data_IF_061682105238
#
_entry.id   IF_061682105238
#
_cell.length_a   1.000
_cell.length_b   1.000
_cell.length_c   1.000
_cell.angle_alpha   90.00
_cell.angle_beta   90.00
_cell.angle_gamma   90.00
#
_symmetry.space_group_name_H-M   'P 1'
#
loop_
_entity.id
_entity.type
_entity.pdbx_description
1 polymer ?
#
# COMPACT_ATOMS: atom_id res chain seq x y z
N UNK A 1 -12.09 36.31 -2.66
CA UNK A 1 -11.17 34.79 -3.05
C UNK A 1 -10.58 34.21 -1.79
N UNK A 2 -10.75 32.96 -1.63
CA UNK A 2 -10.12 31.96 -0.27
C UNK A 2 -8.68 31.59 -0.84
N UNK A 3 -7.67 32.13 0.13
CA UNK A 3 -6.17 32.38 -0.62
C UNK A 3 -5.64 30.29 0.01
N UNK A 4 -7.04 29.69 0.14
CA UNK A 4 -6.72 28.57 0.55
C UNK A 4 -6.18 27.63 -0.49
N UNK A 5 -5.76 27.37 -1.98
CA UNK A 5 -5.29 27.06 -2.93
C UNK A 5 -4.01 27.27 -3.37
N UNK A 6 -3.57 28.58 -3.01
CA UNK A 6 -2.15 29.23 -2.76
C UNK A 6 -1.22 28.27 -1.84
N UNK A 7 -2.20 28.49 -0.37
CA UNK A 7 -1.61 27.53 0.71
C UNK A 7 -1.23 26.61 0.82
N UNK A 8 -2.27 25.61 0.08
CA UNK A 8 -2.19 23.87 0.43
C UNK A 8 -1.02 23.66 -1.18
N UNK A 9 -1.08 24.90 -2.15
CA UNK A 9 0.20 24.25 -3.04
C UNK A 9 1.72 24.64 -2.65
N UNK A 10 1.28 25.54 -1.65
CA UNK A 10 3.16 26.13 -1.05
C UNK A 10 3.17 25.16 -0.02
N UNK A 11 1.99 24.55 0.80
CA UNK A 11 2.26 23.64 2.02
C UNK A 11 2.95 22.17 1.34
N UNK A 12 2.40 22.13 0.33
CA UNK A 12 3.23 20.12 -0.83
C UNK A 12 4.47 20.98 -1.36
N UNK A 13 4.49 21.72 -1.62
CA UNK A 13 6.03 22.69 -2.07
C UNK A 13 7.06 22.08 -1.23
N UNK A 14 6.73 23.18 0.04
CA UNK A 14 7.33 23.22 1.27
C UNK A 14 7.60 21.97 2.00
N UNK A 15 6.37 20.83 2.19
CA UNK A 15 6.78 19.43 2.54
C UNK A 15 7.80 18.56 1.91
N UNK A 16 7.43 18.67 0.27
CA UNK A 16 8.23 18.07 -0.76
C UNK A 16 9.49 18.30 -0.55
N UNK A 17 10.27 19.76 -0.42
CA UNK A 17 11.42 20.27 0.05
C UNK A 17 11.50 19.60 1.53
N UNK A 18 11.03 19.68 2.32
CA UNK A 18 11.58 19.19 3.79
C UNK A 18 11.76 17.71 3.85
N UNK A 19 11.01 16.79 2.97
CA UNK A 19 11.11 15.64 2.61
C UNK A 19 12.73 15.33 1.92
N UNK A 20 12.86 15.83 0.75
CA UNK A 20 14.13 16.03 -0.18
C UNK A 20 15.21 16.13 0.55
N UNK A 21 15.58 17.12 1.74
CA UNK A 21 16.32 18.00 2.50
C UNK A 21 17.03 17.27 3.73
N UNK A 22 15.97 16.30 4.15
CA UNK A 22 16.00 15.89 5.45
C UNK A 22 17.14 14.62 5.68
N UNK A 23 17.43 14.00 4.42
CA UNK A 23 18.83 13.12 4.38
C UNK A 23 19.78 13.59 4.06
N UNK A 24 19.94 14.80 2.77
CA UNK A 24 21.30 15.30 2.28
C UNK A 24 21.36 16.50 3.37
N UNK A 25 23.18 16.22 3.08
CA UNK A 25 24.32 17.55 3.38
C UNK A 25 23.11 19.15 2.18
N UNK A 26 23.05 20.12 3.16
CA UNK A 26 22.00 21.41 2.33
C UNK A 26 23.15 21.61 1.08
N UNK A 27 22.61 21.26 -0.02
CA UNK A 27 23.60 21.55 -1.55
C UNK A 27 22.34 21.89 -2.08
N UNK A 28 21.84 23.29 -2.69
CA UNK A 28 20.53 23.21 -3.61
C UNK A 28 21.17 22.35 -4.56
N UNK A 29 20.60 21.40 -4.76
CA UNK A 29 20.08 20.46 -6.03
C UNK A 29 19.17 20.89 -6.68
N UNK A 30 19.12 20.57 -8.22
CA UNK A 30 18.60 21.12 -9.44
C UNK A 30 16.77 20.45 -8.82
N UNK A 31 16.42 19.69 -7.97
CA UNK A 31 15.29 18.81 -7.39
C UNK A 31 14.79 20.13 -6.82
N UNK A 32 15.39 20.92 -5.87
CA UNK A 32 15.12 21.66 -4.87
C UNK A 32 14.92 22.85 -5.50
N UNK A 33 15.74 23.20 -6.34
CA UNK A 33 15.29 24.66 -7.14
C UNK A 33 14.01 24.50 -7.83
N UNK A 34 13.70 23.42 -8.23
CA UNK A 34 12.35 23.41 -9.01
C UNK A 34 11.06 23.28 -8.23
N UNK A 35 11.48 22.44 -6.82
CA UNK A 35 10.50 22.85 -5.82
C UNK A 35 10.06 23.90 -5.36
N UNK A 36 11.37 24.95 -5.12
CA UNK A 36 11.38 26.07 -4.64
C UNK A 36 10.23 26.99 -5.32
N UNK A 37 11.10 26.57 -7.00
CA UNK A 37 9.99 27.81 -8.00
C UNK A 37 9.00 27.31 -7.95
N UNK A 38 8.38 25.57 -8.21
CA UNK A 38 6.56 25.68 -7.63
C UNK A 38 6.07 26.37 -6.57
N UNK A 39 6.45 26.43 -5.61
CA UNK A 39 6.13 26.36 -4.44
C UNK A 39 5.93 28.16 -4.20
N UNK A 40 6.78 29.27 -5.10
CA UNK A 40 6.46 30.40 -4.89
C UNK A 40 5.28 30.93 -6.31
N UNK A 41 5.77 30.01 -7.40
CA UNK A 41 4.51 30.29 -8.35
C UNK A 41 3.27 30.84 -8.22
N UNK A 42 2.48 30.29 -6.89
CA UNK A 42 1.14 30.51 -6.30
C UNK A 42 1.43 32.54 -6.12
N UNK A 43 2.37 32.88 -6.00
CA UNK A 43 2.80 34.25 -5.23
C UNK A 43 3.48 35.11 -5.87
N UNK A 44 4.07 34.24 -6.92
CA UNK A 44 4.52 35.27 -8.15
C UNK A 44 3.65 36.01 -8.96
N UNK A 45 2.58 35.33 -8.92
CA UNK A 45 1.76 36.60 -9.38
C UNK A 45 0.89 37.71 -8.83
N UNK A 46 1.42 37.92 -7.48
CA UNK A 46 1.11 38.90 -6.57
C UNK A 46 2.07 39.92 -6.60
N UNK A 47 3.23 39.47 -7.25
CA UNK A 47 4.96 39.74 -7.28
C UNK A 47 5.05 40.42 -8.43
N UNK A 48 4.49 39.48 -9.71
CA UNK A 48 4.78 40.33 -11.19
C UNK A 48 3.39 41.10 -11.55
N UNK A 49 2.42 40.97 -11.11
CA UNK A 49 0.98 42.36 -10.74
C UNK A 49 2.00 43.49 -11.16
N UNK A 50 3.34 44.15 -10.87
CA UNK A 50 3.93 45.14 -10.24
C UNK A 50 4.76 45.65 -12.31
N UNK A 51 5.07 44.18 -12.53
CA UNK A 51 5.57 44.51 -13.77
C UNK A 51 4.87 43.91 -15.41
N UNK A 52 3.95 45.44 -15.73
CA UNK A 52 3.36 45.09 -16.98
C UNK A 52 4.43 44.92 -18.67
N UNK A 53 4.61 43.38 -18.44
CA UNK A 53 5.23 43.27 -19.82
C UNK A 53 4.51 42.11 -20.52
N UNK A 54 3.46 42.49 -21.28
CA UNK A 54 2.57 41.90 -21.98
C UNK A 54 2.91 40.39 -22.73
N UNK A 55 4.25 39.97 -23.00
CA UNK A 55 5.29 38.86 -23.49
C UNK A 55 5.02 37.55 -22.53
N UNK A 56 4.80 38.49 -20.81
CA UNK A 56 5.06 38.11 -20.20
C UNK A 56 3.41 37.00 -19.39
N UNK A 57 2.86 37.83 -19.74
CA UNK A 57 0.84 37.45 -19.44
C UNK A 57 0.52 36.58 -20.20
N UNK A 58 1.05 36.86 -21.21
CA UNK A 58 0.63 35.66 -21.89
C UNK A 58 1.17 33.89 -21.96
N UNK A 59 2.94 34.04 -21.32
CA UNK A 59 2.80 32.81 -21.29
C UNK A 59 2.18 32.26 -19.97
N UNK A 60 2.16 33.34 -18.54
CA UNK A 60 1.30 32.90 -17.67
C UNK A 60 0.22 32.48 -18.06
N UNK A 61 -1.01 32.79 -18.77
CA UNK A 61 -1.85 32.69 -19.21
C UNK A 61 -2.34 31.54 -19.44
N UNK A 62 -1.05 30.64 -20.68
CA UNK A 62 -0.48 29.59 -21.17
C UNK A 62 -0.29 28.51 -20.18
N UNK A 63 0.67 28.76 -19.50
CA UNK A 63 1.03 27.94 -17.62
C UNK A 63 -0.40 27.84 -17.04
N UNK A 64 -0.91 28.85 -16.60
CA UNK A 64 -2.40 28.59 -15.72
C UNK A 64 -3.27 27.69 -17.00
N UNK A 65 -3.04 27.71 -17.91
CA UNK A 65 -4.03 26.31 -18.73
C UNK A 65 -3.86 25.49 -18.76
N UNK A 66 -2.11 25.25 -18.64
CA UNK A 66 -1.41 23.94 -18.64
C UNK A 66 -1.75 23.03 -17.41
N UNK A 67 -1.54 23.90 -16.15
CA UNK A 67 -2.01 23.84 -14.32
C UNK A 67 -2.87 23.00 -14.67
N UNK A 68 -4.20 24.01 -15.03
CA UNK A 68 -5.63 23.12 -15.28
C UNK A 68 -5.83 22.40 -15.90
N UNK A 69 -5.59 21.98 -16.70
CA UNK A 69 -5.25 20.60 -17.91
C UNK A 69 -4.58 19.59 -17.06
N UNK A 70 -3.57 20.23 -15.94
CA UNK A 70 -2.99 18.67 -15.67
C UNK A 70 -3.94 18.18 -14.09
N UNK A 71 -4.49 19.57 -13.35
CA UNK A 71 -5.53 19.49 -12.53
C UNK A 71 -6.50 18.55 -12.96
N UNK A 72 -6.67 18.72 -13.99
CA UNK A 72 -8.29 17.88 -14.57
C UNK A 72 -7.52 16.45 -15.45
N UNK A 73 -6.81 16.06 -15.34
CA UNK A 73 -5.98 14.73 -15.74
C UNK A 73 -5.64 14.35 -14.64
N UNK A 74 -5.29 14.43 -13.74
CA UNK A 74 -4.80 14.02 -12.49
C UNK A 74 -6.37 13.76 -11.63
N UNK A 75 -7.38 14.59 -11.56
CA UNK A 75 -8.56 14.09 -11.16
C UNK A 75 -9.36 13.47 -11.98
N UNK A 76 -8.90 12.81 -13.06
CA UNK A 76 -9.64 11.86 -14.23
C UNK A 76 -9.16 10.43 -13.57
N UNK A 77 -7.65 10.86 -13.40
CA UNK A 77 -6.75 9.58 -12.87
C UNK A 77 -6.83 8.84 -11.55
N UNK A 78 -7.51 10.04 -10.53
CA UNK A 78 -8.06 9.87 -9.68
C UNK A 78 -9.04 8.91 -9.28
N UNK A 79 -9.79 9.25 -10.22
CA UNK A 79 -11.10 8.41 -10.30
C UNK A 79 -11.32 7.35 -11.06
N UNK A 80 -10.00 6.77 -11.99
CA UNK A 80 -9.87 5.64 -12.32
C UNK A 80 -8.84 5.03 -11.33
N UNK A 81 -8.59 5.71 -10.50
CA UNK A 81 -7.71 4.82 -9.16
C UNK A 81 -8.91 4.14 -8.21
N UNK A 82 -9.58 5.02 -8.12
CA UNK A 82 -10.60 4.72 -7.03
C UNK A 82 -11.69 3.34 -7.70
N UNK A 83 -12.01 3.59 -8.85
CA UNK A 83 -12.66 2.20 -9.44
C UNK A 83 -12.15 0.86 -9.95
N UNK A 84 -10.42 0.96 -9.71
CA UNK A 84 -9.92 0.18 -9.81
C UNK A 84 -10.12 -0.63 -8.60
N UNK A 85 -10.05 0.00 -7.11
CA UNK A 85 -9.93 0.19 -6.25
C UNK A 85 -11.58 -1.03 -5.72
N UNK A 86 -12.42 -0.32 -5.71
CA UNK A 86 -13.79 -1.12 -6.12
C UNK A 86 -14.09 -2.04 -6.85
N UNK A 87 -13.41 -2.02 -7.92
CA UNK A 87 -13.83 -3.53 -8.88
C UNK A 87 -12.66 -4.45 -8.22
N UNK A 88 -11.78 -4.33 -7.34
CA UNK A 88 -10.94 -5.18 -6.60
C UNK A 88 -11.82 -5.63 -5.50
N UNK A 89 -12.58 -4.79 -4.49
CA UNK A 89 -13.35 -5.17 -3.46
C UNK A 89 -14.51 -5.86 -3.95
N UNK A 90 -15.01 -5.86 -4.61
CA UNK A 90 -16.59 -6.34 -5.88
C UNK A 90 -15.80 -7.71 -5.97
N UNK A 91 -14.59 -7.88 -6.77
CA UNK A 91 -13.85 -9.23 -6.67
C UNK A 91 -13.80 -10.08 -5.23
N UNK A 92 -13.45 -9.36 -3.79
CA UNK A 92 -13.48 -9.79 -2.96
C UNK A 92 -14.48 -10.61 -2.29
N UNK A 93 -16.10 -9.79 -3.06
CA UNK A 93 -16.75 -9.94 -2.07
C UNK A 93 -17.55 -11.20 -3.29
N UNK A 94 -17.04 -12.29 -3.98
CA UNK A 94 -17.14 -13.29 -4.78
C UNK A 94 -16.90 -14.40 -3.96
N UNK A 95 -15.99 -14.02 -2.95
CA UNK A 95 -15.80 -15.36 -1.89
C UNK A 95 -16.72 -15.82 -1.24
N UNK A 96 -16.74 -17.41 -1.12
CA UNK A 96 -17.63 -17.74 -0.62
C UNK A 96 -17.02 -18.96 0.59
N UNK A 97 -17.48 -19.17 1.76
CA UNK A 97 -16.95 -20.31 2.43
C UNK A 97 -17.21 -21.67 2.51
N UNK A 98 -18.29 -21.81 1.28
CA UNK A 98 -18.18 -22.96 1.39
C UNK A 98 -17.78 -23.51 -0.35
N UNK A 99 -17.30 -22.81 -0.74
CA UNK A 99 -16.64 -22.88 -2.16
C UNK A 99 -15.59 -24.17 -2.01
N UNK A 100 -15.77 -24.51 -3.26
CA UNK A 100 -14.48 -26.06 -3.39
C UNK A 100 -13.14 -25.15 -3.57
N UNK A 101 -12.38 -26.26 -3.38
CA UNK A 101 -11.32 -26.16 -3.39
C UNK A 101 -10.29 -25.26 -4.51
N UNK A 102 -10.71 -25.25 -5.38
CA UNK A 102 -10.27 -25.38 -7.18
C UNK A 102 -10.84 -23.40 -7.33
N UNK A 103 -12.04 -23.55 -6.62
CA UNK A 103 -12.96 -22.23 -7.19
C UNK A 103 -12.36 -21.10 -6.21
N UNK A 104 -11.53 -21.52 -5.04
CA UNK A 104 -10.56 -20.42 -4.37
C UNK A 104 -9.63 -20.10 -5.00
N UNK A 105 -8.77 -21.11 -5.68
CA UNK A 105 -7.76 -21.14 -6.80
C UNK A 105 -8.18 -20.38 -7.86
N UNK A 106 -9.24 -20.39 -8.34
CA UNK A 106 -9.81 -19.45 -9.51
C UNK A 106 -9.95 -17.70 -8.87
N UNK A 107 -10.34 -17.81 -8.06
CA UNK A 107 -10.58 -16.46 -7.16
C UNK A 107 -9.38 -16.14 -6.63
N UNK A 108 -8.35 -16.71 -6.26
CA UNK A 108 -6.93 -16.32 -5.79
C UNK A 108 -6.23 -15.87 -6.90
N UNK A 109 -6.24 -16.52 -7.98
CA UNK A 109 -5.05 -16.21 -9.50
C UNK A 109 -6.58 -14.77 -10.01
N UNK A 110 -7.08 -14.60 -10.05
CA UNK A 110 -8.16 -13.69 -10.53
C UNK A 110 -7.83 -12.04 -9.52
N UNK A 111 -7.66 -12.00 -8.26
CA UNK A 111 -7.58 -11.08 -7.61
C UNK A 111 -5.81 -10.99 -7.57
N UNK A 112 -5.12 -11.96 -7.57
CA UNK A 112 -2.99 -11.77 -7.72
C UNK A 112 -3.31 -10.77 -9.50
N UNK A 113 -4.10 -11.10 -10.44
CA UNK A 113 -3.79 -10.74 -11.48
C UNK A 113 -4.56 -9.18 -11.09
N UNK A 114 -5.29 -8.61 -10.77
CA UNK A 114 -6.13 -7.49 -10.57
C UNK A 114 -5.32 -6.78 -9.82
N UNK A 115 -4.36 -7.10 -8.81
CA UNK A 115 -3.46 -6.75 -7.57
C UNK A 115 -2.43 -6.11 -8.33
N UNK A 116 -1.91 -6.48 -9.72
CA UNK A 116 -0.52 -6.06 -10.44
C UNK A 116 -1.07 -5.16 -10.45
N UNK A 117 -2.38 -4.51 -11.31
CA UNK A 117 -2.54 -3.01 -11.88
C UNK A 117 -3.43 -1.79 -10.86
N UNK A 118 -3.64 -2.60 -9.81
CA UNK A 118 -3.60 -1.38 -8.74
C UNK A 118 -2.37 -0.29 -8.37
N UNK A 119 -2.61 1.07 -7.86
CA UNK A 119 -1.69 1.97 -8.07
C UNK A 119 -1.04 1.58 -6.57
N UNK A 120 -2.11 1.32 -5.23
CA UNK A 120 -1.38 0.71 -4.04
C UNK A 120 -2.56 -0.48 -3.82
N UNK A 121 -2.02 -0.96 -2.42
CA UNK A 121 -2.56 -1.90 -1.55
C UNK A 121 -3.07 -1.63 -0.14
N UNK A 122 -2.85 -0.64 0.39
CA UNK A 122 -2.77 -0.17 1.10
C UNK A 122 -4.39 0.17 1.89
N UNK A 123 -5.29 0.45 1.01
CA UNK A 123 -6.80 0.34 1.42
C UNK A 123 -7.43 -1.16 1.91
N UNK A 124 -6.68 -2.17 1.16
CA UNK A 124 -6.82 -3.29 1.55
C UNK A 124 -6.35 -4.02 3.06
N UNK A 125 -5.89 -3.21 4.23
CA UNK A 125 -4.95 -2.68 5.51
C UNK A 125 -5.96 -2.17 6.34
N UNK A 126 -6.59 -0.97 5.57
CA UNK A 126 -7.50 -0.50 6.57
C UNK A 126 -7.85 -1.15 7.56
N UNK A 127 -8.07 -1.25 8.66
CA UNK A 127 -8.75 -1.95 9.60
C UNK A 127 -8.96 -3.56 9.36
N UNK A 128 -8.16 -4.74 8.96
CA UNK A 128 -7.59 -5.80 8.89
C UNK A 128 -7.85 -6.19 10.05
N UNK A 129 -8.78 -7.50 10.01
CA UNK A 129 -8.76 -8.06 11.33
C UNK A 129 -9.11 -9.42 10.96
N UNK A 130 -9.37 -10.70 12.23
CA UNK A 130 -9.44 -11.76 11.37
C UNK A 130 -11.11 -11.77 11.50
N UNK A 131 -12.01 -10.74 11.94
CA UNK A 131 -13.41 -10.59 11.76
C UNK A 131 -13.51 -9.65 10.80
N UNK A 132 -12.66 -9.35 9.90
CA UNK A 132 -13.07 -8.83 8.12
C UNK A 132 -13.59 -9.74 7.51
N UNK A 133 -14.22 -9.54 6.35
CA UNK A 133 -14.81 -10.83 5.69
C UNK A 133 -13.85 -11.44 5.31
N UNK A 134 -14.17 -12.43 4.82
CA UNK A 134 -12.34 -13.26 4.79
C UNK A 134 -12.33 -13.40 3.27
N UNK A 135 -12.91 -13.04 2.35
CA UNK A 135 -12.76 -12.25 0.80
C UNK A 135 -11.89 -11.14 1.14
N UNK A 136 -11.78 -10.35 2.15
CA UNK A 136 -11.40 -9.18 2.22
C UNK A 136 -9.52 -9.60 2.40
N UNK A 137 -9.98 -10.34 3.66
CA UNK A 137 -8.25 -11.09 3.94
C UNK A 137 -7.64 -11.57 2.75
N UNK A 138 -8.66 -12.89 2.21
CA UNK A 138 -7.97 -13.14 0.96
C UNK A 138 -7.76 -12.39 -0.12
N UNK A 139 -8.21 -11.51 -0.32
CA UNK A 139 -7.80 -10.54 -1.08
C UNK A 139 -6.52 -9.28 -0.72
N UNK A 140 -6.17 -9.25 0.42
CA UNK A 140 -5.19 -8.55 1.16
C UNK A 140 -4.01 -9.43 0.70
N UNK A 141 -4.24 -11.02 1.34
CA UNK A 141 -2.84 -11.87 1.11
C UNK A 141 -2.42 -11.83 -0.35
N UNK A 142 -3.65 -11.84 -1.45
CA UNK A 142 -3.06 -12.10 -2.60
C UNK A 142 -2.51 -10.87 -3.22
N UNK A 143 -3.06 -9.76 -2.80
CA UNK A 143 -2.08 -8.70 -3.38
C UNK A 143 -0.88 -8.24 -2.81
N UNK A 144 -0.65 -8.74 -1.41
CA UNK A 144 1.04 -8.91 -0.81
C UNK A 144 1.76 -9.60 -1.71
N UNK A 145 1.21 -10.99 -1.88
CA UNK A 145 2.26 -12.24 -2.53
C UNK A 145 2.42 -11.79 -3.83
N UNK A 146 1.65 -10.80 -4.33
CA UNK A 146 2.07 -10.24 -6.28
C UNK A 146 2.78 -8.86 -5.63
N UNK A 147 2.46 -8.23 -5.01
CA UNK A 147 3.08 -7.12 -4.61
C UNK A 147 3.93 -6.95 -3.03
N UNK A 148 4.90 -7.12 -2.35
CA UNK A 148 5.39 -7.61 -1.50
C UNK A 148 5.52 -6.26 -1.03
N UNK A 149 5.15 -5.50 0.56
CA UNK A 149 5.47 -4.26 0.71
C UNK A 149 5.90 -4.71 2.37
N UNK A 150 6.95 -3.88 2.64
CA UNK A 150 7.69 -4.26 4.08
C UNK A 150 6.89 -3.51 5.44
N UNK A 151 6.25 -2.19 4.90
CA UNK A 151 5.22 -1.82 5.98
C UNK A 151 3.92 -2.31 6.29
N UNK A 152 3.25 -2.94 5.56
CA UNK A 152 1.81 -3.67 5.68
C UNK A 152 2.26 -5.39 6.55
N UNK A 153 3.80 -5.79 6.83
CA UNK A 153 4.14 -6.17 7.34
C UNK A 153 3.48 -6.83 9.06
N UNK A 154 3.51 -5.82 9.80
CA UNK A 154 2.83 -5.32 11.36
C UNK A 154 1.55 -5.94 11.12
N UNK A 155 0.49 -5.42 10.48
CA UNK A 155 -0.60 -5.92 10.15
C UNK A 155 -1.02 -6.90 9.73
N UNK A 156 -0.17 -7.80 8.87
CA UNK A 156 -0.05 -9.00 8.79
C UNK A 156 0.23 -10.12 10.33
N UNK A 157 1.20 -9.46 10.81
CA UNK A 157 1.58 -10.19 12.27
C UNK A 157 0.31 -9.73 12.97
N UNK A 158 -0.11 -9.15 13.56
CA UNK A 158 -1.50 -9.35 13.82
C UNK A 158 -2.65 -10.07 13.38
N UNK A 159 -2.61 -10.20 12.44
CA UNK A 159 -3.72 -11.36 11.67
C UNK A 159 -3.01 -12.83 11.69
N UNK A 160 -2.12 -12.79 11.84
CA UNK A 160 -1.70 -13.91 12.73
C UNK A 160 -1.80 -14.66 13.69
N UNK A 161 -1.31 -13.11 15.03
CA UNK A 161 -2.10 -13.48 16.36
C UNK A 161 -2.98 -13.71 16.98
N UNK A 162 -4.01 -12.94 16.18
CA UNK A 162 -5.49 -12.94 15.95
C UNK A 162 -5.63 -14.68 15.92
N UNK A 163 -5.24 -15.15 14.47
CA UNK A 163 -5.64 -16.32 14.14
C UNK A 163 -4.57 -17.76 15.32
N UNK A 164 -3.76 -17.14 15.69
CA UNK A 164 -3.46 -18.15 16.66
C UNK A 164 -3.68 -18.25 18.00
N UNK A 165 -4.37 -16.67 18.15
CA UNK A 165 -5.21 -16.83 19.38
C UNK A 165 -6.80 -16.95 19.59
N UNK A 166 -7.16 -17.37 18.70
CA UNK A 166 -8.96 -18.06 18.08
C UNK A 166 -8.96 -18.80 18.47
N UNK A 167 -9.77 -19.49 19.28
CA UNK A 167 -10.00 -20.91 20.15
C UNK A 167 -11.05 -21.85 18.85
N UNK A 168 -11.77 -21.21 18.45
CA UNK A 168 -12.76 -21.24 17.04
C UNK A 168 -12.63 -20.69 16.14
N UNK A 169 -11.84 -21.66 15.14
CA UNK A 169 -11.53 -21.03 14.01
C UNK A 169 -12.32 -22.06 12.86
N UNK A 170 -13.65 -22.80 13.38
CA UNK A 170 -14.08 -23.26 12.22
C UNK A 170 -14.77 -22.79 11.25
N UNK A 171 -15.40 -22.02 11.30
CA UNK A 171 -15.77 -20.96 10.47
C UNK A 171 -14.32 -20.25 9.29
N UNK A 172 -13.34 -20.44 9.61
CA UNK A 172 -12.65 -19.73 8.78
C UNK A 172 -11.69 -20.62 7.90
N UNK A 173 -11.66 -20.11 6.75
CA UNK A 173 -10.83 -21.50 5.50
C UNK A 173 -9.87 -21.78 5.85
N UNK A 174 -8.80 -22.36 6.20
CA UNK A 174 -7.36 -23.27 5.86
C UNK A 174 -6.71 -22.77 4.46
N UNK A 175 -7.55 -22.35 3.53
CA UNK A 175 -7.21 -21.76 2.15
C UNK A 175 -6.50 -20.19 2.26
N UNK A 176 -7.17 -19.82 2.88
CA UNK A 176 -6.89 -18.44 3.79
C UNK A 176 -5.98 -18.22 4.33
N UNK A 177 -6.14 -18.82 5.54
CA UNK A 177 -4.87 -18.96 6.63
C UNK A 177 -3.86 -19.10 5.43
N UNK A 178 -3.19 -20.17 4.54
CA UNK A 178 -2.54 -20.46 3.67
C UNK A 178 -2.23 -19.37 2.83
N UNK A 179 -2.80 -18.96 2.77
CA UNK A 179 -2.65 -17.22 1.78
C UNK A 179 -1.65 -16.35 2.29
N UNK A 180 -2.50 -16.07 3.46
CA UNK A 180 -1.95 -15.18 4.31
C UNK A 180 -0.21 -15.81 4.62
N UNK A 181 -0.14 -16.87 5.47
CA UNK A 181 1.30 -17.64 5.11
C UNK A 181 2.01 -16.98 3.82
N UNK A 182 1.72 -17.18 2.94
CA UNK A 182 2.32 -17.03 1.62
C UNK A 182 2.97 -15.68 1.09
N UNK A 183 1.81 -14.59 2.05
CA UNK A 183 2.14 -13.21 1.71
C UNK A 183 3.03 -13.20 2.26
N UNK A 184 3.44 -13.31 3.60
CA UNK A 184 4.25 -12.94 4.49
C UNK A 184 5.43 -13.82 4.09
N UNK A 185 5.38 -14.83 3.58
CA UNK A 185 6.90 -16.10 2.70
C UNK A 185 7.74 -15.22 1.83
N UNK A 186 6.54 -14.47 0.70
CA UNK A 186 6.45 -13.58 -0.24
C UNK A 186 7.67 -11.99 0.28
N UNK A 187 7.60 -11.77 1.61
CA UNK A 187 7.72 -10.29 2.20
C UNK A 187 9.40 -10.71 2.64
N UNK A 188 9.69 -12.04 3.14
CA UNK A 188 10.77 -12.31 3.69
C UNK A 188 11.20 -12.81 2.69
N UNK A 189 10.89 -13.47 1.74
CA UNK A 189 11.91 -13.67 0.14
C UNK A 189 12.73 -12.44 -0.43
N UNK A 190 11.49 -11.41 -0.62
CA UNK A 190 12.06 -10.48 -0.25
C UNK A 190 12.96 -9.36 0.27
N UNK A 191 13.39 -9.88 1.69
CA UNK A 191 13.93 -9.26 2.82
C UNK A 191 15.55 -9.91 2.50
N UNK A 192 15.22 -11.06 2.19
CA UNK A 192 16.35 -12.62 2.10
C UNK A 192 17.19 -11.76 1.13
N UNK A 193 16.39 -11.07 -0.45
CA UNK A 193 17.14 -11.08 -1.09
C UNK A 193 18.40 -9.25 -1.33
N UNK A 194 17.71 -8.98 -0.26
CA UNK A 194 18.38 -7.02 -0.39
C UNK A 194 19.75 -7.46 1.27
N UNK A 195 20.47 -6.66 0.38
CA UNK A 195 21.73 -6.97 1.44
C UNK A 195 21.77 -6.26 2.94
N UNK A 196 20.49 -5.25 2.93
CA UNK A 196 20.08 -4.79 4.39
C UNK A 196 19.08 -5.42 4.66
N UNK A 197 18.63 -5.78 5.68
CA UNK A 197 17.46 -5.99 6.35
C UNK A 197 16.47 -5.28 6.47
N UNK A 198 15.64 -5.34 6.15
CA UNK A 198 14.51 -4.07 5.77
C UNK A 198 13.26 -4.14 6.93
N UNK A 199 13.24 -5.54 7.24
CA UNK A 199 12.30 -6.21 8.41
C UNK A 199 13.30 -5.86 10.09
N UNK A 200 12.38 -4.98 10.75
CA UNK A 200 13.30 -4.89 12.35
C UNK A 200 12.80 -6.80 13.18
N UNK A 201 14.11 -6.31 14.09
CA UNK A 201 14.70 -7.35 15.20
C UNK A 201 13.16 -7.75 15.85
N UNK A 202 12.42 -6.70 15.81
CA UNK A 202 11.29 -7.39 16.59
C UNK A 202 10.26 -7.83 16.11
N UNK A 203 10.17 -7.28 14.25
CA UNK A 203 9.30 -7.69 13.70
C UNK A 203 9.72 -9.31 13.84
N UNK A 204 10.48 -9.38 13.17
CA UNK A 204 11.40 -11.00 12.97
C UNK A 204 10.70 -11.99 14.44
N UNK A 205 11.47 -11.35 15.54
CA UNK A 205 10.55 -12.32 16.27
C UNK A 205 9.31 -12.54 16.87
N UNK A 206 8.48 -11.37 17.26
CA UNK A 206 7.00 -11.70 17.12
C UNK A 206 6.35 -12.17 15.59
N UNK A 207 7.08 -12.01 14.47
CA UNK A 207 6.29 -12.90 13.42
C UNK A 207 6.75 -14.36 13.64
N UNK A 208 8.07 -14.82 14.48
CA UNK A 208 8.59 -16.30 14.22
C UNK A 208 7.29 -16.89 15.42
N UNK A 209 7.85 -15.81 17.00
CA UNK A 209 6.34 -16.78 17.37
C UNK A 209 5.05 -17.13 17.48
N UNK A 210 4.64 -16.03 16.33
CA UNK A 210 3.40 -16.05 16.11
C UNK A 210 3.07 -17.30 15.06
N UNK A 211 4.04 -17.57 14.00
CA UNK A 211 3.99 -18.65 13.04
C UNK A 211 4.06 -19.68 14.15
N UNK A 212 5.37 -19.90 15.10
CA UNK A 212 5.48 -20.94 15.80
C UNK A 212 3.49 -21.43 16.96
N UNK A 213 3.18 -20.04 16.74
CA UNK A 213 1.75 -20.55 17.87
C UNK A 213 0.96 -20.57 16.96
N UNK A 214 1.14 -20.37 15.68
CA UNK A 214 -0.56 -21.25 14.67
C UNK A 214 0.44 -22.46 13.99
N UNK A 215 1.62 -23.08 13.81
CA UNK A 215 1.64 -24.38 13.53
C UNK A 215 1.42 -25.46 14.35
N UNK A 216 1.05 -24.71 15.73
CA UNK A 216 0.69 -25.81 17.25
C UNK A 216 -0.59 -25.59 17.56
N UNK A 217 -1.16 -24.76 16.63
CA UNK A 217 -2.93 -24.74 17.35
C UNK A 217 -3.27 -26.21 16.35
N UNK A 218 -4.69 -26.46 17.09
CA UNK A 218 -4.94 -27.15 16.79
C UNK A 218 -6.08 -27.40 15.59
N UNK A 219 -6.62 -26.11 14.88
CA UNK A 219 -6.90 -25.87 14.14
C UNK A 219 -6.27 -26.21 12.29
N UNK A 220 -4.91 -26.09 12.89
CA UNK A 220 -3.88 -25.54 11.54
C UNK A 220 -3.01 -27.39 11.26
N UNK A 221 -2.86 -28.08 12.94
CA UNK A 221 -1.89 -29.18 13.17
C UNK A 221 -2.17 -30.25 11.78
N UNK A 222 -1.44 -30.70 11.40
CA UNK A 222 -1.15 -31.87 10.72
C UNK A 222 -1.60 -31.23 8.95
N UNK A 223 -2.14 -29.82 8.53
CA UNK A 223 -2.53 -28.87 7.83
C UNK A 223 -1.20 -28.51 6.75
N UNK A 224 -1.26 -27.89 5.38
CA UNK A 224 -0.48 -27.39 5.03
C UNK A 224 -0.12 -26.21 5.06
N UNK A 225 -1.08 -25.42 6.17
CA UNK A 225 -0.80 -24.39 6.59
C UNK A 225 0.08 -24.48 8.21
N UNK A 226 0.16 -25.30 8.93
CA UNK A 226 1.56 -25.83 9.96
C UNK A 226 2.81 -25.78 9.08
N UNK A 227 2.89 -26.80 8.13
CA UNK A 227 4.17 -26.76 7.60
C UNK A 227 4.49 -25.84 6.87
N UNK A 228 3.71 -24.65 6.30
CA UNK A 228 4.16 -23.45 5.86
C UNK A 228 4.64 -23.15 7.54
N UNK A 229 4.06 -22.73 7.93
CA UNK A 229 4.71 -21.55 9.17
C UNK A 229 5.67 -22.12 9.71
N UNK A 230 5.98 -23.42 9.36
CA UNK A 230 7.60 -24.39 9.97
C UNK A 230 8.39 -23.68 9.02
N UNK A 231 7.83 -23.89 8.05
CA UNK A 231 9.17 -23.19 6.24
C UNK A 231 9.46 -21.47 6.70
N UNK A 232 7.72 -21.25 6.71
CA UNK A 232 8.56 -19.78 6.91
C UNK A 232 9.13 -19.01 8.35
N UNK A 233 8.71 -19.89 9.34
CA UNK A 233 9.75 -19.52 10.11
C UNK A 233 11.42 -19.81 10.37
N UNK A 234 11.56 -20.81 10.09
CA UNK A 234 12.55 -21.03 9.30
C UNK A 234 13.95 -20.14 8.78
N UNK A 235 12.96 -19.43 7.98
CA UNK A 235 13.71 -18.21 7.16
C UNK A 235 13.77 -17.22 7.95
N UNK A 236 13.69 -16.96 8.99
CA UNK A 236 13.67 -15.81 9.97
C UNK A 236 14.75 -15.71 10.81
#
# INVERSE_FOLDING_TARGET
MSNTPKIVISLIALFGLIIHEYPNDVSLDEISIVLICIGIIPWVSEWLSSIKMGGFEAKFRELEGKVEKTEQELDNLKVRYSALEEEYLESCDEFRVTAESEDLDKLASKLKAKAKGLSSIDFLFNELSIKSPQGKILGAACAIHVRPQFHLLSSLISLIEELASTRDLKPFRLKVAFRIIMAIDSIINLNNKNEVSLISPEDQTKLKRSLELMSSHPYFENDDVSKKCITVANKL
#
